data_IF_750190549571
#
_entry.id   IF_750190549571
#
_cell.length_a   1.000
_cell.length_b   1.000
_cell.length_c   1.000
_cell.angle_alpha   90.00
_cell.angle_beta   90.00
_cell.angle_gamma   90.00
#
_symmetry.space_group_name_H-M   'P 1'
#
loop_
_entity.id
_entity.type
_entity.pdbx_description
1 polymer ?
#
# COMPACT_ATOMS: atom_id res chain seq x y z
N UNK A 1 73.55 -22.30 -5.91
CA UNK A 1 72.20 -21.73 -6.21
C UNK A 1 71.16 -21.86 -5.80
N UNK A 2 70.95 -20.25 -4.88
CA UNK A 2 69.97 -20.65 -3.51
C UNK A 2 68.88 -19.98 -4.50
N UNK A 3 68.32 -20.23 -4.14
CA UNK A 3 66.48 -19.82 -4.36
C UNK A 3 65.63 -19.50 -3.04
N UNK A 4 65.63 -18.30 -2.80
CA UNK A 4 64.67 -18.05 -1.71
C UNK A 4 63.78 -16.93 -2.09
N UNK A 5 62.64 -17.29 -1.74
CA UNK A 5 61.02 -17.09 -2.18
C UNK A 5 60.79 -15.97 -0.79
N UNK A 6 60.28 -14.72 -1.59
CA UNK A 6 59.25 -14.36 -0.99
C UNK A 6 59.15 -13.72 0.49
N UNK A 7 59.33 -12.45 1.35
CA UNK A 7 58.41 -11.99 2.68
C UNK A 7 58.35 -10.63 2.09
N UNK A 8 57.29 -10.23 1.75
CA UNK A 8 56.05 -10.62 2.01
C UNK A 8 55.35 -9.51 2.73
N UNK A 9 55.84 -7.79 2.73
CA UNK A 9 54.65 -6.65 3.41
C UNK A 9 54.63 -5.91 2.57
N UNK A 10 53.06 -6.21 2.23
CA UNK A 10 52.06 -5.39 1.66
C UNK A 10 51.22 -4.99 3.05
N UNK A 11 51.70 -3.39 3.31
CA UNK A 11 50.92 -3.01 4.65
C UNK A 11 49.41 -2.61 3.71
N UNK A 12 48.59 -3.72 3.91
CA UNK A 12 46.97 -3.72 4.22
C UNK A 12 47.04 -2.44 5.46
N UNK A 13 46.25 -1.02 4.61
CA UNK A 13 45.91 -0.01 4.94
C UNK A 13 44.04 -0.86 5.41
N UNK A 14 44.25 -1.61 6.21
CA UNK A 14 42.36 -1.50 7.24
C UNK A 14 41.46 -0.40 6.90
N UNK A 15 40.88 0.23 6.15
CA UNK A 15 39.67 1.42 6.31
C UNK A 15 38.91 0.75 6.67
N UNK A 16 38.72 1.00 7.80
CA UNK A 16 37.66 0.75 8.98
C UNK A 16 36.96 1.74 8.59
N UNK A 17 36.11 1.81 7.53
CA UNK A 17 34.66 1.93 7.20
C UNK A 17 33.55 1.31 8.10
N UNK A 18 33.87 1.89 8.78
CA UNK A 18 32.72 1.72 10.51
C UNK A 18 32.03 2.42 9.54
N UNK A 19 31.05 1.87 9.04
CA UNK A 19 29.40 2.61 8.38
C UNK A 19 28.89 3.19 9.61
N UNK A 20 29.03 4.17 9.23
CA UNK A 20 27.88 5.25 9.91
C UNK A 20 27.15 5.36 9.14
N UNK A 21 26.25 4.41 9.15
CA UNK A 21 24.66 4.58 8.96
C UNK A 21 23.71 4.76 10.05
N UNK A 22 24.11 6.48 10.29
CA UNK A 22 22.83 6.71 11.28
C UNK A 22 21.61 6.70 10.63
N UNK A 23 21.33 5.55 11.07
CA UNK A 23 19.73 5.03 11.10
C UNK A 23 18.75 6.42 12.06
N UNK A 24 18.58 7.64 11.79
CA UNK A 24 17.63 8.41 12.07
C UNK A 24 16.44 7.26 12.69
N UNK A 25 16.92 6.87 13.46
CA UNK A 25 15.52 6.42 14.40
C UNK A 25 14.88 7.44 14.75
N UNK A 26 14.09 7.32 13.76
CA UNK A 26 12.89 8.22 14.60
C UNK A 26 12.00 7.29 15.38
N UNK A 27 12.22 8.48 16.39
CA UNK A 27 11.32 7.73 18.10
C UNK A 27 10.03 7.86 17.83
N UNK A 28 9.36 6.81 18.01
CA UNK A 28 8.31 5.79 18.24
C UNK A 28 7.31 6.84 19.34
N UNK A 29 6.70 7.74 19.18
CA UNK A 29 5.79 8.82 19.44
C UNK A 29 4.47 8.12 19.50
N UNK A 30 3.98 7.23 18.77
CA UNK A 30 2.67 6.73 18.96
C UNK A 30 2.40 6.77 20.47
N UNK A 31 1.13 6.60 20.71
CA UNK A 31 0.28 5.95 21.97
C UNK A 31 0.13 4.63 22.18
N UNK A 32 0.03 4.18 23.82
CA UNK A 32 -0.03 2.90 23.90
C UNK A 32 -1.41 2.85 23.78
N UNK A 33 -1.47 0.75 23.53
CA UNK A 33 -2.44 0.81 23.47
C UNK A 33 -3.54 1.25 24.59
N UNK A 34 -3.21 1.54 26.06
CA UNK A 34 -4.02 1.98 26.81
C UNK A 34 -4.75 3.20 26.61
N UNK A 35 -3.65 3.91 26.32
CA UNK A 35 -3.87 5.08 25.69
C UNK A 35 -5.41 5.55 24.99
N UNK A 36 -5.40 4.91 23.82
CA UNK A 36 -6.50 4.78 22.46
C UNK A 36 -7.30 4.11 23.60
N UNK A 37 -7.24 3.30 24.33
CA UNK A 37 -8.31 2.76 24.82
C UNK A 37 -9.52 4.13 25.79
N UNK A 38 -8.30 4.90 26.42
CA UNK A 38 -8.86 6.01 27.02
C UNK A 38 -9.59 6.94 26.58
N UNK A 39 -9.22 6.90 25.29
CA UNK A 39 -9.51 7.75 24.07
C UNK A 39 -10.84 7.55 23.68
N UNK A 40 -11.17 6.15 23.95
CA UNK A 40 -12.34 5.28 23.32
C UNK A 40 -12.04 4.64 22.18
N UNK A 41 -11.02 4.10 21.62
CA UNK A 41 -10.47 3.26 20.77
C UNK A 41 -10.83 1.87 21.60
N UNK A 42 -12.14 0.80 20.57
CA UNK A 42 -12.57 -0.03 20.72
C UNK A 42 -11.37 -1.32 21.24
N UNK A 43 -11.37 -2.24 21.91
CA UNK A 43 -11.05 -3.32 22.64
C UNK A 43 -10.34 -3.95 21.24
N UNK A 44 -8.98 -4.12 21.13
CA UNK A 44 -8.49 -4.67 20.16
C UNK A 44 -8.66 -6.06 20.30
N UNK A 45 -8.65 -6.67 21.20
CA UNK A 45 -9.10 -8.20 21.70
C UNK A 45 -10.14 -8.65 21.20
N UNK A 46 -12.03 -7.63 21.15
CA UNK A 46 -12.45 -8.66 20.77
C UNK A 46 -13.18 -8.23 19.42
N UNK A 47 -13.87 -9.00 18.59
CA UNK A 47 -14.09 -9.05 17.30
C UNK A 47 -15.09 -7.97 17.00
N UNK A 48 -14.80 -7.09 15.88
CA UNK A 48 -14.95 -5.69 15.69
C UNK A 48 -15.85 -6.00 14.64
N UNK A 49 -17.21 -5.30 14.59
CA UNK A 49 -18.08 -4.53 13.23
C UNK A 49 -17.35 -3.41 12.99
N UNK A 50 -18.49 -2.95 11.64
CA UNK A 50 -18.33 -1.50 11.10
C UNK A 50 -18.34 -0.37 12.07
N UNK A 51 -19.23 -0.53 13.06
CA UNK A 51 -19.21 0.25 13.87
C UNK A 51 -17.91 0.73 14.73
N UNK A 52 -17.21 -0.30 15.43
CA UNK A 52 -16.19 -0.52 15.79
C UNK A 52 -14.97 0.15 15.06
N UNK A 53 -14.85 0.13 13.89
CA UNK A 53 -13.91 0.36 12.80
C UNK A 53 -13.72 1.73 12.51
N UNK A 54 -15.28 2.39 12.60
CA UNK A 54 -15.62 3.68 12.25
C UNK A 54 -14.62 4.09 13.58
N UNK A 55 -15.84 4.10 14.97
CA UNK A 55 -15.50 4.50 15.87
C UNK A 55 -14.10 5.17 16.16
N UNK A 56 -13.10 3.94 15.96
CA UNK A 56 -11.29 4.05 16.04
C UNK A 56 -10.81 5.00 15.29
N UNK A 57 -11.68 4.51 13.79
CA UNK A 57 -11.14 6.00 12.54
C UNK A 57 -11.54 7.32 12.83
N UNK A 58 -12.67 7.70 14.13
CA UNK A 58 -12.94 9.14 14.10
C UNK A 58 -12.49 9.05 15.18
N UNK A 59 -11.73 8.64 15.81
CA UNK A 59 -10.84 8.75 17.46
C UNK A 59 -9.07 9.22 17.10
N UNK A 60 -8.74 8.59 16.16
CA UNK A 60 -7.81 8.58 15.37
C UNK A 60 -7.15 9.83 14.38
N UNK A 61 -8.53 10.01 13.61
CA UNK A 61 -8.72 11.93 12.83
C UNK A 61 -8.80 12.50 13.96
N UNK A 62 -9.09 12.73 15.45
CA UNK A 62 -9.32 13.54 16.05
C UNK A 62 -7.90 13.96 17.02
N UNK A 63 -6.76 12.97 17.04
CA UNK A 63 -5.67 12.28 17.14
C UNK A 63 -5.03 13.51 16.16
N UNK A 64 -5.09 12.98 15.27
CA UNK A 64 -4.18 13.63 13.49
C UNK A 64 -4.02 14.90 13.90
N UNK A 65 -5.70 15.56 13.99
CA UNK A 65 -5.50 16.97 14.26
C UNK A 65 -4.64 17.25 15.17
N UNK A 66 -4.52 16.96 16.52
CA UNK A 66 -4.05 17.12 17.66
C UNK A 66 -2.42 17.44 17.84
N UNK A 67 -2.14 16.01 17.50
CA UNK A 67 -0.97 15.50 16.87
C UNK A 67 -0.68 14.15 16.39
N UNK A 68 -0.38 14.58 15.21
CA UNK A 68 -0.01 13.70 14.22
C UNK A 68 0.94 12.22 14.33
N UNK A 69 1.91 12.66 14.71
CA UNK A 69 2.94 11.28 15.06
C UNK A 69 2.21 10.62 16.52
N UNK A 70 1.13 11.02 16.85
CA UNK A 70 0.22 10.16 17.91
C UNK A 70 -0.55 8.82 17.35
N UNK A 71 -0.14 9.00 15.77
CA UNK A 71 -1.23 7.52 14.92
C UNK A 71 -0.56 6.59 15.23
N UNK A 72 -1.10 5.58 15.02
CA UNK A 72 -0.61 3.95 15.14
C UNK A 72 0.86 3.41 14.13
N UNK A 73 1.26 2.84 14.79
CA UNK A 73 3.04 2.51 13.79
C UNK A 73 2.92 1.28 13.76
N UNK A 74 3.17 0.61 12.35
CA UNK A 74 3.11 -0.49 12.03
C UNK A 74 4.06 -1.52 12.99
N UNK A 75 5.16 -1.36 13.40
CA UNK A 75 6.15 -1.99 13.94
C UNK A 75 6.83 -1.30 15.73
N UNK A 76 5.59 -0.68 15.72
CA UNK A 76 6.02 0.03 17.32
C UNK A 76 5.07 -1.32 18.48
N UNK A 77 6.11 -1.78 19.20
CA UNK A 77 5.53 -2.30 20.39
C UNK A 77 4.53 -1.68 21.08
N UNK A 78 4.09 -0.09 21.23
CA UNK A 78 2.57 0.51 21.53
C UNK A 78 1.70 0.08 20.41
N UNK A 79 1.63 0.63 19.53
CA UNK A 79 0.05 0.08 18.89
C UNK A 79 0.19 -0.14 17.72
N UNK A 80 1.06 -1.11 17.63
CA UNK A 80 1.62 -2.14 16.10
C UNK A 80 0.37 -2.87 16.48
N UNK A 81 0.08 -3.31 17.31
CA UNK A 81 -1.03 -4.49 17.39
C UNK A 81 -2.49 -3.65 17.06
N UNK A 82 -3.12 -2.17 17.29
CA UNK A 82 -4.12 -1.43 16.56
C UNK A 82 -3.56 -1.73 15.40
N UNK A 83 -2.66 -1.15 14.54
CA UNK A 83 -2.29 -0.66 13.05
C UNK A 83 -3.10 -2.03 12.41
N UNK A 84 -2.73 -3.15 13.09
CA UNK A 84 -2.75 -4.63 12.52
C UNK A 84 -4.21 -5.00 12.46
N UNK A 85 -4.59 -4.64 13.58
CA UNK A 85 -6.02 -5.29 13.94
C UNK A 85 -6.87 -4.09 12.89
N UNK A 86 -6.99 -3.00 12.25
CA UNK A 86 -7.33 -1.82 11.58
C UNK A 86 -6.98 -2.85 10.24
N UNK A 87 -5.76 -2.95 9.89
CA UNK A 87 -5.44 -3.94 8.82
C UNK A 87 -5.68 -5.43 8.32
N UNK A 88 -6.44 -5.87 9.12
CA UNK A 88 -6.86 -7.51 9.12
C UNK A 88 -8.42 -7.37 9.41
N UNK A 89 -8.75 -6.22 9.64
CA UNK A 89 -10.48 -6.53 9.51
C UNK A 89 -11.10 -7.12 8.77
N UNK A 90 -11.65 -8.14 8.93
CA UNK A 90 -12.03 -8.35 7.88
C UNK A 90 -13.71 -8.09 7.15
N UNK A 91 -13.70 -7.67 5.36
CA UNK A 91 -14.70 -7.05 5.27
C UNK A 91 -15.62 -7.81 4.63
N UNK A 92 -15.47 -9.28 4.91
CA UNK A 92 -16.47 -10.23 4.19
C UNK A 92 -18.49 -9.63 4.72
N UNK A 93 -18.82 -9.67 5.06
CA UNK A 93 -20.15 -8.98 5.71
C UNK A 93 -20.86 -8.13 4.66
N UNK A 94 -19.83 -6.75 4.78
CA UNK A 94 -20.87 -5.74 3.51
C UNK A 94 -19.45 -4.87 2.89
N UNK A 95 -18.96 -4.68 1.56
CA UNK A 95 -17.94 -4.77 1.22
C UNK A 95 -18.16 -2.38 0.86
N UNK A 96 -19.31 -2.58 0.74
CA UNK A 96 -19.54 -0.54 0.97
C UNK A 96 -19.15 -0.17 1.80
N UNK A 97 -19.38 -0.29 3.08
CA UNK A 97 -19.27 0.23 4.43
C UNK A 97 -17.94 0.11 4.89
N UNK A 98 -17.13 -1.19 4.21
CA UNK A 98 -16.12 -1.42 4.87
C UNK A 98 -14.74 -0.64 4.01
N UNK A 99 -15.00 -0.38 2.65
CA UNK A 99 -14.13 0.28 1.87
C UNK A 99 -14.07 1.55 2.55
N UNK A 100 -15.64 2.26 3.37
CA UNK A 100 -15.36 4.09 3.45
C UNK A 100 -14.22 3.86 4.31
N UNK A 101 -14.30 2.72 6.02
CA UNK A 101 -13.60 3.05 6.71
C UNK A 101 -12.00 2.62 6.77
N UNK A 102 -11.80 1.54 5.49
CA UNK A 102 -10.52 1.93 5.33
C UNK A 102 -9.98 2.95 4.39
N UNK A 103 -10.57 3.89 3.19
CA UNK A 103 -10.89 4.79 2.20
C UNK A 103 -10.12 6.33 3.90
N UNK A 104 -11.30 5.98 4.23
CA UNK A 104 -10.65 6.94 5.77
C UNK A 104 -9.66 6.66 6.57
N UNK A 105 -9.34 5.39 6.94
CA UNK A 105 -8.33 5.33 7.30
C UNK A 105 -7.04 5.25 6.95
N UNK A 106 -7.07 5.41 5.33
CA UNK A 106 -5.50 5.90 4.78
C UNK A 106 -5.77 7.13 4.46
N UNK A 107 -6.60 7.98 4.70
CA UNK A 107 -6.68 9.37 4.67
C UNK A 107 -6.18 10.30 6.02
N UNK A 108 -6.16 9.13 7.11
CA UNK A 108 -5.05 9.48 8.24
C UNK A 108 -3.75 9.83 7.98
N UNK A 109 -3.39 8.67 7.23
CA UNK A 109 -1.81 9.07 7.03
C UNK A 109 -1.49 10.08 5.50
N UNK A 110 -2.44 10.23 4.42
CA UNK A 110 -1.99 11.02 3.40
C UNK A 110 -2.33 12.36 4.35
N UNK A 111 -1.02 12.85 4.50
CA UNK A 111 -0.79 14.44 4.65
C UNK A 111 -0.18 15.26 3.69
N UNK A 112 -1.04 15.92 3.16
CA UNK A 112 -0.39 16.54 1.49
C UNK A 112 0.02 18.19 2.49
N UNK A 113 0.03 18.33 3.77
CA UNK A 113 1.23 19.03 4.36
C UNK A 113 2.31 19.09 4.46
N UNK A 114 2.62 17.84 5.06
CA UNK A 114 3.51 16.50 5.14
C UNK A 114 4.50 16.39 4.52
N UNK A 115 4.05 16.48 3.02
CA UNK A 115 4.75 16.19 1.64
C UNK A 115 6.78 16.03 1.36
N UNK A 116 6.80 17.48 2.38
CA UNK A 116 8.08 18.21 2.73
C UNK A 116 9.21 17.56 3.81
N UNK A 117 8.39 16.85 5.16
CA UNK A 117 8.98 16.40 5.18
C UNK A 117 9.30 14.55 5.73
N UNK A 118 10.74 14.30 5.94
CA UNK A 118 10.94 13.13 6.19
C UNK A 118 9.48 12.08 6.70
N UNK A 119 8.96 11.14 5.65
CA UNK A 119 7.63 11.02 6.09
C UNK A 119 7.35 9.51 6.88
N UNK A 120 6.97 10.43 8.42
CA UNK A 120 7.21 9.55 9.42
C UNK A 120 6.35 8.15 9.32
N UNK A 121 5.12 8.44 8.56
CA UNK A 121 4.23 7.34 8.34
C UNK A 121 4.52 6.22 6.81
N UNK A 122 5.33 6.65 6.25
CA UNK A 122 5.11 5.82 4.68
C UNK A 122 5.11 4.78 4.48
N UNK A 123 5.59 3.66 5.34
CA UNK A 123 5.40 2.37 5.69
C UNK A 123 4.02 2.04 6.09
N UNK A 124 3.37 3.21 6.87
CA UNK A 124 2.07 2.59 7.37
C UNK A 124 0.92 2.77 6.51
N UNK A 125 1.25 4.22 5.55
CA UNK A 125 0.41 4.43 4.28
C UNK A 125 0.93 3.61 3.52
N UNK A 126 1.84 3.02 2.97
CA UNK A 126 1.93 2.10 1.74
C UNK A 126 1.14 0.79 2.34
N UNK A 127 1.26 0.30 3.68
CA UNK A 127 0.30 -0.94 3.78
C UNK A 127 -0.79 -0.91 4.53
N UNK A 128 -1.80 0.39 4.27
CA UNK A 128 -2.97 0.87 4.41
C UNK A 128 -3.67 0.74 2.55
N UNK A 129 -2.30 1.50 1.39
CA UNK A 129 -3.01 1.53 0.37
C UNK A 129 -2.62 -0.18 -0.08
N UNK A 130 -2.03 -0.93 0.33
CA UNK A 130 -2.08 -2.78 0.22
C UNK A 130 -3.15 -3.45 0.56
N UNK A 131 -3.43 -3.07 1.50
CA UNK A 131 -4.69 -3.69 2.57
C UNK A 131 -5.76 -3.53 1.67
N UNK A 132 -6.10 -2.13 1.16
CA UNK A 132 -7.78 -1.92 0.41
C UNK A 132 -6.97 -2.44 -0.87
N UNK A 133 -6.39 -2.44 -1.19
CA UNK A 133 -5.75 -3.24 -2.37
C UNK A 133 -6.29 -4.64 -2.81
N UNK A 134 -6.10 -5.59 -1.90
CA UNK A 134 -6.53 -6.87 -1.25
C UNK A 134 -7.79 -6.95 -1.13
N UNK A 135 -8.56 -5.82 -0.51
CA UNK A 135 -9.97 -6.13 0.03
C UNK A 135 -10.76 -5.63 -1.81
N UNK A 136 -10.14 -5.02 -2.44
CA UNK A 136 -10.79 -4.78 -3.72
C UNK A 136 -10.87 -5.90 -4.55
N UNK A 137 -9.79 -6.64 -4.54
CA UNK A 137 -9.49 -7.81 -5.39
C UNK A 137 -10.03 -8.87 -5.02
N UNK A 138 -10.28 -9.03 -3.50
CA UNK A 138 -11.51 -10.19 -3.02
C UNK A 138 -12.83 -9.64 -3.20
N UNK A 139 -12.86 -8.75 -2.99
CA UNK A 139 -14.40 -8.42 -3.53
C UNK A 139 -14.88 -8.57 -5.21
N UNK A 140 -13.60 -7.99 -6.51
CA UNK A 140 -13.80 -8.46 -7.51
C UNK A 140 -13.59 -10.11 -7.67
N UNK A 141 -13.15 -10.62 -7.04
CA UNK A 141 -13.12 -12.30 -7.34
C UNK A 141 -14.65 -12.90 -6.63
N UNK A 142 -15.00 -12.21 -5.51
CA UNK A 142 -16.52 -12.52 -5.03
C UNK A 142 -17.54 -12.33 -6.01
N UNK A 143 -17.19 -11.11 -6.44
CA UNK A 143 -18.28 -10.82 -7.36
C UNK A 143 -18.76 -11.30 -8.72
N UNK A 144 -17.39 -11.45 -9.36
CA UNK A 144 -17.25 -11.88 -10.27
C UNK A 144 -17.47 -13.66 -10.18
N UNK A 145 -17.26 -14.50 -9.70
CA UNK A 145 -18.40 -15.68 -8.98
C UNK A 145 -19.50 -16.04 -8.82
N UNK A 146 -20.33 -14.97 -8.39
CA UNK A 146 -21.56 -14.79 -8.72
C UNK A 146 -22.37 -14.39 -9.58
N UNK A 147 -21.47 -13.88 -10.95
CA UNK A 147 -21.90 -13.86 -12.17
C UNK A 147 -22.73 -14.68 -13.26
N UNK A 148 -21.77 -16.11 -12.47
CA UNK A 148 -22.27 -17.08 -14.01
C UNK A 148 -23.94 -17.82 -13.61
N UNK A 149 -24.82 -16.75 -13.35
CA UNK A 149 -26.37 -16.33 -13.87
C UNK A 149 -26.83 -15.73 -13.96
N UNK A 150 -26.93 -15.44 -15.26
CA UNK A 150 -27.31 -14.46 -16.38
C UNK A 150 -28.75 -13.78 -16.27
N UNK A 151 -28.91 -12.46 -16.00
CA UNK A 151 -29.89 -11.63 -16.38
C UNK A 151 -29.39 -10.57 -16.92
N UNK A 152 -30.44 -9.76 -17.71
CA UNK A 152 -30.68 -8.18 -17.78
C UNK A 152 -29.63 -7.03 -17.42
N UNK A 153 -30.66 -7.11 -16.19
CA UNK A 153 -30.22 -6.35 -14.86
C UNK A 153 -28.93 -6.59 -14.59
N UNK A 154 -28.23 -7.27 -14.59
CA UNK A 154 -27.02 -7.55 -14.03
C UNK A 154 -25.98 -6.94 -15.23
N UNK A 155 -26.09 -6.66 -16.70
CA UNK A 155 -25.32 -5.85 -17.24
C UNK A 155 -24.70 -4.72 -17.19
N UNK A 156 -25.86 -3.82 -16.69
CA UNK A 156 -25.36 -2.43 -16.16
C UNK A 156 -24.36 -2.80 -15.12
N UNK A 157 -25.46 -3.48 -13.90
CA UNK A 157 -23.99 -3.94 -12.57
C UNK A 157 -22.55 -3.92 -13.09
N UNK A 158 -22.49 -4.81 -13.66
CA UNK A 158 -21.17 -5.61 -14.63
C UNK A 158 -20.44 -4.15 -14.94
N UNK A 159 -21.49 -3.38 -15.82
CA UNK A 159 -20.74 -2.50 -16.71
C UNK A 159 -20.44 -1.46 -15.47
N UNK A 160 -21.18 -0.99 -14.21
CA UNK A 160 -20.95 -0.14 -13.32
C UNK A 160 -19.61 -0.62 -12.60
N UNK A 161 -19.46 -1.63 -12.09
CA UNK A 161 -18.65 -2.62 -11.49
C UNK A 161 -17.22 -2.14 -12.29
N UNK A 162 -17.37 -2.83 -13.35
CA UNK A 162 -15.73 -2.58 -14.34
C UNK A 162 -14.90 -0.92 -14.19
N UNK A 163 -16.06 -0.59 -14.50
CA UNK A 163 -15.97 1.04 -14.68
C UNK A 163 -15.09 1.63 -13.17
N UNK A 164 -15.78 0.96 -12.17
CA UNK A 164 -15.23 1.45 -10.71
C UNK A 164 -13.91 0.54 -10.24
N UNK A 165 -13.69 -0.63 -10.93
CA UNK A 165 -12.39 -0.99 -10.77
C UNK A 165 -11.41 -0.60 -11.29
N UNK A 166 -11.64 -0.34 -13.00
CA UNK A 166 -10.45 0.39 -13.51
C UNK A 166 -10.28 1.97 -12.78
N UNK A 167 -11.02 2.53 -12.53
CA UNK A 167 -10.74 3.68 -11.56
C UNK A 167 -9.90 3.46 -10.42
N UNK A 168 -10.43 2.41 -9.27
CA UNK A 168 -9.86 2.34 -8.39
C UNK A 168 -8.71 2.03 -8.46
N UNK A 169 -7.85 0.92 -9.73
CA UNK A 169 -6.60 0.78 -10.25
C UNK A 169 -6.01 1.44 -10.83
N UNK A 170 -6.67 2.73 -11.37
CA UNK A 170 -6.03 3.92 -11.85
C UNK A 170 -5.53 5.16 -10.70
N UNK A 171 -6.69 5.66 -10.19
CA UNK A 171 -6.11 5.67 -8.90
C UNK A 171 -4.79 5.18 -8.15
N UNK A 172 -4.90 4.32 -8.25
CA UNK A 172 -3.90 3.59 -7.32
C UNK A 172 -2.70 3.60 -8.16
N UNK A 173 -2.27 3.21 -9.59
CA UNK A 173 -1.01 3.37 -9.67
C UNK A 173 -0.46 5.40 -10.01
N UNK A 174 -1.32 6.28 -9.70
CA UNK A 174 -0.88 7.34 -9.64
C UNK A 174 0.34 7.42 -8.41
N UNK A 175 -0.15 6.21 -7.07
CA UNK A 175 0.57 6.59 -5.93
C UNK A 175 2.29 5.75 -6.34
N UNK A 176 1.92 5.07 -7.76
CA UNK A 176 3.34 4.77 -8.13
C UNK A 176 4.57 5.57 -8.28
N UNK A 177 4.35 6.87 -8.96
CA UNK A 177 5.08 7.90 -9.20
C UNK A 177 5.20 9.06 -8.33
N UNK A 178 4.71 8.73 -7.26
CA UNK A 178 4.65 9.77 -5.95
C UNK A 178 6.43 9.26 -4.97
N UNK A 179 7.36 9.92 -5.91
CA UNK A 179 8.93 9.26 -5.22
C UNK A 179 8.40 9.95 -3.58
N UNK A 180 8.30 11.17 -3.48
CA UNK A 180 8.20 12.33 -2.49
C UNK A 180 7.29 10.94 -1.21
N UNK A 181 6.48 10.32 -1.60
CA UNK A 181 6.04 9.66 -0.78
C UNK A 181 6.26 8.59 -0.24
N UNK A 182 6.81 7.83 -1.13
CA UNK A 182 6.85 6.22 -0.79
C UNK A 182 8.84 6.16 -1.06
N UNK A 183 9.23 4.70 -0.47
CA UNK A 183 10.72 4.27 -1.02
C UNK A 183 10.43 3.50 -1.93
N UNK A 184 11.48 2.88 -3.26
CA UNK A 184 11.84 2.27 -3.60
C UNK A 184 11.14 0.57 -3.22
N UNK A 185 11.81 0.55 -1.87
CA UNK A 185 11.05 -1.43 -1.32
C UNK A 185 9.13 -0.75 -1.01
N UNK A 186 8.82 0.15 -0.18
CA UNK A 186 7.37 0.26 -0.76
C UNK A 186 6.40 0.47 -2.11
N UNK A 187 7.12 1.06 -3.71
CA UNK A 187 6.95 1.17 -4.90
C UNK A 187 6.68 -0.33 -5.03
N UNK A 188 7.87 -0.98 -4.75
CA UNK A 188 8.09 -2.51 -5.28
C UNK A 188 7.12 -3.31 -4.47
N UNK A 189 6.80 -3.00 -3.37
CA UNK A 189 5.92 -3.87 -2.62
C UNK A 189 3.83 -3.29 -2.97
N UNK A 190 4.15 -2.59 -3.31
CA UNK A 190 2.75 -2.29 -3.66
C UNK A 190 2.61 -2.76 -5.40
N UNK A 191 3.54 -2.29 -6.01
CA UNK A 191 3.77 -2.96 -7.18
C UNK A 191 3.35 -4.66 -7.63
N UNK A 192 3.83 -5.05 -6.55
CA UNK A 192 4.03 -6.12 -6.50
C UNK A 192 2.34 -6.86 -5.81
N UNK A 193 1.67 -5.73 -5.22
CA UNK A 193 0.03 -6.38 -5.22
C UNK A 193 -0.73 -5.98 -6.74
N UNK A 194 -0.71 -5.13 -6.91
CA UNK A 194 -1.18 -4.01 -8.26
C UNK A 194 -1.22 -5.06 -9.44
N UNK A 195 0.08 -5.36 -9.96
CA UNK A 195 0.10 -6.19 -11.08
C UNK A 195 -0.47 -7.17 -10.96
N UNK A 196 -0.93 -7.85 -10.11
CA UNK A 196 -1.47 -9.22 -10.16
C UNK A 196 -3.18 -9.10 -10.06
N UNK A 197 -3.36 -8.01 -9.63
CA UNK A 197 -4.94 -7.83 -9.53
C UNK A 197 -5.76 -7.19 -10.97
N UNK A 198 -4.74 -6.48 -11.56
CA UNK A 198 -4.53 -5.86 -12.57
C UNK A 198 -4.60 -7.04 -13.87
N UNK A 199 -4.07 -8.06 -14.23
CA UNK A 199 -3.77 -9.08 -14.50
C UNK A 199 -5.48 -9.61 -14.49
N UNK A 200 -5.70 -10.12 -12.99
CA UNK A 200 -6.60 -10.85 -12.99
C UNK A 200 -7.94 -10.23 -13.53
N UNK A 201 -8.41 -8.96 -13.45
CA UNK A 201 -9.08 -8.58 -14.21
C UNK A 201 -9.37 -8.30 -15.36
N UNK A 202 -7.79 -8.29 -16.41
CA UNK A 202 -7.66 -7.90 -17.49
C UNK A 202 -8.96 -7.88 -18.32
N UNK A 203 -9.28 -9.27 -18.31
CA UNK A 203 -10.28 -10.21 -19.31
C UNK A 203 -11.45 -9.70 -19.08
N UNK A 204 -11.93 -8.95 -18.14
CA UNK A 204 -13.30 -8.17 -17.66
C UNK A 204 -13.23 -6.73 -17.91
N UNK A 205 -12.32 -6.17 -18.13
CA UNK A 205 -12.66 -5.05 -18.68
C UNK A 205 -12.79 -4.39 -19.93
N UNK A 206 -13.57 -3.70 -20.32
CA UNK A 206 -13.84 -2.58 -21.83
C UNK A 206 -12.99 -2.41 -22.28
N UNK A 207 -12.63 -2.14 -23.59
CA UNK A 207 -11.51 -1.72 -24.72
C UNK A 207 -11.13 -0.22 -23.46
N UNK A 208 -12.64 0.79 -23.63
CA UNK A 208 -12.16 2.04 -22.74
C UNK A 208 -11.45 1.95 -21.48
N UNK A 209 -11.36 0.94 -20.70
CA UNK A 209 -11.01 0.82 -19.32
C UNK A 209 -9.32 0.33 -19.64
N UNK A 210 -9.09 -0.78 -20.73
CA UNK A 210 -8.01 -1.23 -21.11
C UNK A 210 -6.60 -0.28 -21.39
N UNK A 211 -7.75 1.22 -22.25
CA UNK A 211 -6.79 2.02 -22.95
C UNK A 211 -6.40 2.90 -21.67
N UNK A 212 -7.17 3.18 -20.80
CA UNK A 212 -7.12 4.11 -19.54
C UNK A 212 -5.59 3.61 -18.41
N UNK A 213 -5.89 2.48 -18.40
CA UNK A 213 -4.93 1.26 -17.71
C UNK A 213 -3.40 1.61 -18.25
N UNK A 214 -3.56 1.12 -19.64
CA UNK A 214 -2.43 1.19 -20.44
C UNK A 214 -2.18 2.56 -20.54
N UNK A 215 -2.57 3.96 -20.45
CA UNK A 215 -1.59 5.03 -20.57
C UNK A 215 -1.10 5.32 -19.08
N UNK A 216 -2.25 4.90 -18.33
CA UNK A 216 -0.90 4.81 -16.37
C UNK A 216 -0.14 4.05 -16.50
N UNK A 217 0.07 3.05 -17.53
CA UNK A 217 1.41 1.79 -17.27
C UNK A 217 2.54 3.16 -18.33
N UNK A 218 2.19 3.44 -19.21
CA UNK A 218 2.93 4.63 -20.19
C UNK A 218 3.26 5.67 -19.09
N UNK A 219 2.72 5.87 -18.40
CA UNK A 219 3.01 6.91 -17.61
C UNK A 219 4.00 7.01 -16.39
N UNK A 220 3.96 5.28 -16.04
CA UNK A 220 4.85 5.07 -14.88
C UNK A 220 6.37 4.64 -15.68
N UNK A 221 5.76 4.13 -16.65
CA UNK A 221 7.11 3.67 -17.69
C UNK A 221 7.92 4.70 -17.76
N UNK A 222 7.17 6.14 -18.02
CA UNK A 222 7.99 7.27 -18.29
C UNK A 222 8.78 7.88 -17.03
N UNK A 223 7.80 8.26 -16.41
CA UNK A 223 7.72 8.90 -15.19
C UNK A 223 8.35 8.85 -13.77
N UNK A 224 8.29 7.42 -13.80
CA UNK A 224 9.02 6.74 -12.66
C UNK A 224 10.67 6.87 -12.48
N UNK A 225 10.72 7.65 -11.04
CA UNK A 225 12.14 7.76 -10.76
C UNK A 225 13.01 6.08 -10.58
N UNK A 226 12.39 5.05 -9.92
CA UNK A 226 12.71 3.64 -10.27
C UNK A 226 13.26 3.22 -11.41
N UNK A 227 14.14 2.57 -12.08
CA UNK A 227 14.08 1.97 -13.22
C UNK A 227 13.68 0.46 -13.26
N UNK A 228 13.47 -0.11 -12.13
CA UNK A 228 13.09 -1.49 -11.73
C UNK A 228 10.99 -1.34 -12.07
N UNK A 229 11.10 -0.18 -10.94
CA UNK A 229 9.56 -0.46 -11.44
C UNK A 229 9.13 0.49 -12.62
N UNK A 230 9.93 1.01 -13.66
CA UNK A 230 9.60 0.73 -14.64
C UNK A 230 9.67 0.09 -15.88
N UNK A 231 10.78 -1.14 -15.15
CA UNK A 231 10.73 -2.18 -15.83
C UNK A 231 9.56 -3.34 -15.61
N UNK A 232 9.00 -3.44 -14.76
CA UNK A 232 7.77 -3.78 -14.20
C UNK A 232 6.80 -3.66 -14.93
N UNK A 233 6.56 -2.35 -15.05
CA UNK A 233 5.52 -2.00 -15.68
C UNK A 233 5.45 -2.23 -17.24
N UNK A 234 6.13 -1.67 -17.81
CA UNK A 234 6.79 -2.41 -19.29
C UNK A 234 6.57 -3.54 -19.74
N UNK A 235 6.73 -4.57 -18.42
CA UNK A 235 7.03 -5.88 -18.94
C UNK A 235 5.62 -6.40 -18.80
N UNK A 236 4.64 -5.91 -18.21
CA UNK A 236 3.16 -6.17 -17.83
C UNK A 236 2.88 -5.60 -18.77
N UNK A 237 2.65 -4.23 -19.43
CA UNK A 237 2.08 -3.53 -20.34
C UNK A 237 2.04 -4.66 -22.00
N UNK A 238 3.54 -4.58 -22.33
CA UNK A 238 3.74 -6.02 -23.42
C UNK A 238 3.23 -7.21 -22.92
N UNK A 239 2.87 -7.68 -21.88
CA UNK A 239 2.38 -9.27 -21.64
C UNK A 239 0.98 -9.06 -22.12
N UNK A 240 0.02 -7.98 -21.31
CA UNK A 240 -1.47 -7.44 -21.52
C UNK A 240 -1.71 -7.67 -23.26
N UNK A 241 -1.04 -6.31 -23.92
CA UNK A 241 -1.46 -6.29 -25.30
C UNK A 241 -1.20 -7.39 -26.00
N UNK A 242 -0.61 -8.91 -25.81
CA UNK A 242 -0.73 -9.65 -26.32
C UNK A 242 -1.67 -10.82 -25.85
N UNK A 243 -2.01 -10.75 -24.64
CA UNK A 243 -3.64 -11.44 -24.43
C UNK A 243 -4.56 -10.52 -24.33
N UNK A 244 -4.96 -9.85 -25.21
CA UNK A 244 -5.92 -9.06 -25.08
C UNK A 244 -7.70 -9.65 -24.48
#
# INVERSE_FOLDING_TARGET
>A
MENRILSGFAGGLFISLIFLSCSQNIEDRSLSIKEYYELGVPDIGEDWNYIDLNTCVDVLGQLKEKNFFSLPVKNSDKSGMLYQKIMNYDHSDDFQFNQQGLENFIELYDDKNMRSSPMYYHVEYAGALRSFLLSVNKYSKDYLQRLDTFDIERKRSFEKWEKSQANILSAYMFYQNDSIAFSDEDLIYLSSTLIPIIKFNWKYFSDESKEKLVSEFENIELNNHSIFIRWKYKKMNAELRRNP
#
